data_IF_204489457326
#
_entry.id   IF_204489457326
#
_cell.length_a   1.000
_cell.length_b   1.000
_cell.length_c   1.000
_cell.angle_alpha   90.00
_cell.angle_beta   90.00
_cell.angle_gamma   90.00
#
_symmetry.space_group_name_H-M   'P 1'
#
loop_
_entity.id
_entity.type
_entity.pdbx_description
1 polymer ?
#
# COMPACT_ATOMS: atom_id res chain seq x y z
N UNK A 1 -10.91 10.82 13.18
CA UNK A 1 -9.10 11.22 13.70
C UNK A 1 -8.18 11.01 12.83
N UNK A 2 -7.37 12.17 13.21
CA UNK A 2 -6.35 11.95 12.34
C UNK A 2 -5.35 11.30 12.59
N UNK A 3 -4.78 9.93 11.76
CA UNK A 3 -3.84 9.38 12.63
C UNK A 3 -2.33 10.18 12.46
N UNK A 4 -1.28 10.09 13.31
CA UNK A 4 0.23 11.24 13.55
C UNK A 4 0.65 10.98 12.49
N UNK A 5 0.96 9.84 11.66
CA UNK A 5 1.78 9.35 10.57
C UNK A 5 1.29 8.59 9.69
N UNK A 6 1.33 9.37 8.12
CA UNK A 6 1.07 8.95 6.62
C UNK A 6 1.78 8.09 6.44
N UNK A 7 1.71 6.51 5.88
CA UNK A 7 2.78 6.19 4.88
C UNK A 7 2.12 6.00 3.66
N UNK A 8 3.03 6.45 2.23
CA UNK A 8 2.81 6.65 0.90
C UNK A 8 3.29 5.04 0.42
N UNK A 9 3.19 4.38 -0.57
CA UNK A 9 3.69 3.36 -0.88
C UNK A 9 2.75 3.46 -2.45
N UNK A 10 3.67 4.08 -3.44
CA UNK A 10 3.78 3.83 -5.08
C UNK A 10 3.72 2.92 -5.65
N UNK A 11 3.62 2.05 -6.68
CA UNK A 11 3.34 0.66 -7.04
C UNK A 11 2.52 0.39 -8.21
N UNK A 12 3.76 -0.27 -9.08
CA UNK A 12 3.26 -0.79 -10.92
C UNK A 12 3.84 -1.89 -10.85
N UNK A 13 2.86 -2.69 -11.20
CA UNK A 13 2.57 -4.40 -11.31
C UNK A 13 4.11 -4.99 -10.18
N UNK A 14 3.74 -5.05 -9.16
CA UNK A 14 5.15 -5.64 -7.92
C UNK A 14 4.72 -5.80 -6.69
N UNK A 15 3.63 -7.07 -7.19
CA UNK A 15 2.89 -8.02 -6.13
C UNK A 15 4.06 -8.27 -4.50
N UNK A 16 5.30 -8.70 -5.25
CA UNK A 16 6.05 -9.24 -4.78
C UNK A 16 7.08 -8.02 -3.63
N UNK A 17 7.21 -7.56 -4.39
CA UNK A 17 7.59 -6.72 -3.63
C UNK A 17 7.14 -5.70 -2.20
N UNK A 18 6.05 -5.40 -2.86
CA UNK A 18 4.66 -4.98 -2.17
C UNK A 18 4.14 -5.49 -1.02
N UNK A 19 4.51 -6.74 -0.76
CA UNK A 19 4.47 -7.52 0.15
C UNK A 19 5.01 -7.51 1.13
N UNK A 20 6.35 -7.34 1.10
CA UNK A 20 7.52 -6.92 1.84
C UNK A 20 7.37 -6.04 2.44
N UNK A 21 7.41 -4.68 1.50
CA UNK A 21 6.80 -3.14 1.73
C UNK A 21 5.66 -2.96 2.95
N UNK A 22 4.68 -3.78 3.14
CA UNK A 22 3.56 -3.51 3.95
C UNK A 22 4.37 -4.12 5.01
N UNK A 23 4.98 -5.69 5.17
CA UNK A 23 5.49 -5.93 6.09
C UNK A 23 5.94 -5.33 6.65
N UNK A 24 7.02 -4.66 6.04
CA UNK A 24 7.64 -3.50 6.54
C UNK A 24 7.19 -2.42 8.08
N UNK A 25 5.94 -1.80 7.17
CA UNK A 25 5.76 -0.88 7.70
C UNK A 25 4.58 -1.47 8.79
N UNK A 26 4.30 -2.63 8.73
CA UNK A 26 3.62 -3.03 10.30
C UNK A 26 4.28 -3.92 10.86
N UNK A 27 5.54 -3.65 11.02
CA UNK A 27 6.80 -4.05 11.89
C UNK A 27 7.50 -2.71 12.37
N UNK A 28 6.71 -1.35 12.38
CA UNK A 28 7.55 -0.33 12.72
C UNK A 28 7.01 0.06 14.23
N UNK A 29 7.72 0.87 15.01
CA UNK A 29 7.72 0.76 16.49
C UNK A 29 6.79 1.73 16.77
N UNK A 30 6.37 3.11 15.66
CA UNK A 30 5.07 3.86 16.06
C UNK A 30 3.87 2.90 15.22
N UNK A 31 3.37 2.89 16.36
CA UNK A 31 1.76 2.51 16.17
C UNK A 31 0.33 2.95 15.32
N UNK A 32 0.61 4.69 15.79
CA UNK A 32 -0.28 4.99 15.77
C UNK A 32 -0.08 6.05 13.68
N UNK A 33 -0.39 5.21 12.54
CA UNK A 33 -0.30 5.21 11.23
C UNK A 33 -1.47 4.89 10.68
N UNK A 34 -1.56 5.37 8.98
CA UNK A 34 -2.25 5.10 7.99
C UNK A 34 -1.44 4.66 7.26
N UNK A 35 -1.72 3.58 6.45
CA UNK A 35 -1.32 3.09 5.19
C UNK A 35 -2.17 3.94 3.55
N UNK A 36 -1.72 4.56 2.65
CA UNK A 36 -1.81 4.63 1.28
C UNK A 36 -1.20 3.72 0.23
N UNK A 37 -1.52 3.00 0.16
CA UNK A 37 -0.96 2.50 -0.94
C UNK A 37 -1.48 2.74 -2.45
N UNK A 38 -0.88 3.45 -3.38
CA UNK A 38 -1.14 3.82 -4.68
C UNK A 38 -0.91 3.06 -5.74
N UNK A 39 -1.23 2.18 -6.54
CA UNK A 39 -1.39 1.44 -7.86
C UNK A 39 -0.72 2.66 -9.14
N UNK A 40 0.24 2.57 -9.61
CA UNK A 40 -0.04 3.15 -11.06
C UNK A 40 -0.36 2.79 -12.04
N UNK A 41 -1.72 2.12 -12.41
CA UNK A 41 -2.47 1.58 -13.21
C UNK A 41 -2.37 -0.33 -13.58
N UNK A 42 -1.86 -0.27 -12.24
CA UNK A 42 -1.95 -2.27 -11.93
C UNK A 42 -2.54 -3.16 -12.70
N UNK A 43 -1.73 -3.91 -12.94
CA UNK A 43 -2.99 -5.04 -13.67
C UNK A 43 -2.36 -6.83 -13.46
N UNK A 44 -1.62 -6.77 -11.89
CA UNK A 44 -1.07 -7.60 -11.24
C UNK A 44 -2.36 -7.83 -10.07
N UNK A 45 -1.27 -8.84 -9.21
CA UNK A 45 -2.18 -9.38 -7.99
C UNK A 45 -1.76 -8.50 -7.25
N UNK A 46 -1.72 -6.99 -7.48
CA UNK A 46 -1.15 -6.38 -6.32
C UNK A 46 -2.39 -6.05 -5.58
N UNK A 47 -3.70 -5.82 -5.58
CA UNK A 47 -5.17 -5.57 -5.11
C UNK A 47 -5.08 -6.73 -4.25
N UNK A 48 -5.45 -7.81 -4.39
CA UNK A 48 -4.88 -9.53 -3.72
C UNK A 48 -4.24 -8.89 -2.68
N UNK A 49 -2.92 -8.51 -2.64
CA UNK A 49 -1.75 -8.59 -1.58
C UNK A 49 -2.11 -7.80 -0.82
N UNK A 50 -2.55 -6.37 -1.11
CA UNK A 50 -3.00 -5.64 -0.33
C UNK A 50 -4.24 -5.97 0.82
N UNK A 51 -5.31 -6.37 0.05
CA UNK A 51 -6.10 -7.16 0.34
C UNK A 51 -5.96 -8.09 1.77
N UNK A 52 -5.16 -9.27 1.44
CA UNK A 52 -4.48 -9.89 2.09
C UNK A 52 -4.17 -9.81 3.84
N UNK A 53 -3.76 -8.70 3.62
CA UNK A 53 -3.51 -8.10 5.25
C UNK A 53 -4.36 -7.87 6.21
N UNK A 54 -5.86 -7.49 5.58
CA UNK A 54 -6.97 -7.33 6.59
C UNK A 54 -6.91 -6.32 7.43
N UNK A 55 -5.97 -5.36 7.48
CA UNK A 55 -5.60 -4.33 8.34
C UNK A 55 -6.20 -3.30 7.68
N UNK A 56 -7.38 -2.64 8.58
CA UNK A 56 -8.12 -1.36 8.27
C UNK A 56 -7.19 -0.07 7.89
N UNK A 57 -6.16 0.04 8.42
CA UNK A 57 -5.34 1.11 8.35
C UNK A 57 -4.57 1.27 7.29
N UNK A 58 -4.91 0.26 6.24
CA UNK A 58 -3.97 -0.06 5.03
C UNK A 58 -4.99 0.33 4.13
N UNK A 59 -4.91 1.42 2.82
CA UNK A 59 -5.81 2.05 1.69
C UNK A 59 -5.14 1.33 0.57
N UNK A 60 -6.25 0.70 -0.27
CA UNK A 60 -5.52 0.53 -2.00
C UNK A 60 -6.24 1.82 -2.50
N UNK A 61 -5.82 2.65 -3.51
CA UNK A 61 -6.19 3.21 -4.73
C UNK A 61 -5.29 2.68 -5.69
N UNK A 62 -6.02 2.07 -7.13
CA UNK A 62 -5.60 1.88 -7.89
C UNK A 62 -5.90 3.25 -9.13
N UNK A 63 -4.99 4.11 -9.68
CA UNK A 63 -5.16 4.71 -10.75
C UNK A 63 -5.51 3.94 -11.94
N UNK A 64 -6.39 4.72 -12.52
CA UNK A 64 -6.59 3.55 -14.27
C UNK A 64 -5.90 3.50 -15.55
N UNK A 65 -4.56 3.98 -15.19
CA UNK A 65 -3.99 3.95 -16.07
C UNK A 65 -2.31 4.76 -15.61
N UNK A 66 -1.09 3.99 -16.39
CA UNK A 66 -0.36 3.93 -15.94
C UNK A 66 0.49 5.78 -15.71
N UNK A 67 0.60 6.15 -15.55
CA UNK A 67 0.79 7.95 -15.24
C UNK A 67 2.64 8.41 -14.58
N UNK A 68 3.28 7.24 -14.27
CA UNK A 68 4.77 7.59 -13.63
C UNK A 68 5.55 8.20 -15.17
N UNK A 69 6.41 9.38 -14.58
CA UNK A 69 7.50 9.48 -15.71
C UNK A 69 8.49 8.94 -15.54
#
# INVERSE_FOLDING_TARGET
MACRTSVLIATFNGSAVLRYAIESVLHQTVTDWELRVTGDGCTDDSAEVVASFNDPRIHWHNLPENSGS
#
